data_IF_992887181459
#
_entry.id   IF_992887181459
#
_cell.length_a   1.000
_cell.length_b   1.000
_cell.length_c   1.000
_cell.angle_alpha   90.00
_cell.angle_beta   90.00
_cell.angle_gamma   90.00
#
_symmetry.space_group_name_H-M   'P 1'
#
loop_
_entity.id
_entity.type
_entity.pdbx_description
1 polymer ?
#
# COMPACT_ATOMS: atom_id res chain seq x y z
N UNK A 1 -11.42 -11.91 9.27
CA UNK A 1 -11.00 -10.83 8.95
C UNK A 1 -9.65 -11.08 9.59
N UNK A 2 -8.35 -11.89 8.96
CA UNK A 2 -6.90 -12.12 9.26
C UNK A 2 -6.55 -10.45 9.28
N UNK A 3 -5.64 -10.18 10.49
CA UNK A 3 -4.98 -9.01 10.20
C UNK A 3 -3.52 -9.23 11.09
N UNK A 4 -2.65 -8.20 10.74
CA UNK A 4 -1.10 -8.13 10.69
C UNK A 4 -0.78 -7.10 11.24
N UNK A 5 -0.43 -6.76 12.42
CA UNK A 5 0.25 -5.19 12.44
C UNK A 5 1.88 -5.18 12.36
N UNK A 6 2.41 -4.93 11.02
CA UNK A 6 3.77 -4.96 10.39
C UNK A 6 4.83 -4.08 11.45
N UNK A 7 4.07 -2.63 11.79
CA UNK A 7 5.20 -2.12 12.54
C UNK A 7 4.93 -0.31 12.49
N UNK A 8 5.95 0.47 12.72
CA UNK A 8 5.79 1.60 12.30
C UNK A 8 6.95 2.29 11.39
N UNK A 9 6.72 2.80 10.52
CA UNK A 9 7.91 4.28 9.53
C UNK A 9 7.70 5.56 9.73
N UNK A 10 8.15 6.26 9.21
CA UNK A 10 9.09 7.43 9.36
C UNK A 10 8.34 8.28 8.09
N UNK A 11 7.36 9.20 7.81
CA UNK A 11 7.76 10.42 6.90
C UNK A 11 8.44 11.47 7.19
N UNK A 12 9.80 11.92 6.69
CA UNK A 12 10.40 13.08 7.15
C UNK A 12 9.80 14.27 5.97
N UNK A 13 9.24 13.80 4.84
CA UNK A 13 8.50 14.60 3.84
C UNK A 13 7.47 14.38 3.80
N UNK A 14 6.72 15.62 3.17
CA UNK A 14 5.09 15.76 2.96
C UNK A 14 4.67 14.82 1.46
N UNK A 15 5.61 14.29 1.21
CA UNK A 15 5.22 13.16 -0.45
C UNK A 15 5.66 11.77 -0.60
N UNK A 16 4.53 10.85 -0.98
CA UNK A 16 4.96 9.76 -0.51
C UNK A 16 4.70 8.99 -2.00
N UNK A 17 5.19 8.16 -2.25
CA UNK A 17 5.34 6.62 -3.35
C UNK A 17 4.56 5.80 -2.96
N UNK A 18 3.08 5.62 -3.36
CA UNK A 18 2.56 4.34 -3.85
C UNK A 18 2.65 3.28 -5.18
N UNK A 19 2.52 2.10 -4.68
CA UNK A 19 2.99 1.16 -6.11
C UNK A 19 2.72 -0.05 -5.56
N UNK A 20 1.63 -1.07 -6.40
CA UNK A 20 1.27 -2.45 -6.26
C UNK A 20 2.85 -3.15 -7.09
N UNK A 21 3.44 -2.51 -7.40
CA UNK A 21 5.23 -2.98 -8.34
C UNK A 21 6.51 -2.56 -7.47
N UNK A 22 6.82 -4.06 -6.64
CA UNK A 22 8.30 -3.82 -5.98
C UNK A 22 8.93 -3.45 -6.42
N UNK A 23 9.08 -3.59 -7.76
CA UNK A 23 10.81 -3.94 -8.87
C UNK A 23 10.79 -1.96 -9.71
N UNK A 24 9.69 -1.48 -9.60
CA UNK A 24 9.02 -0.06 -10.44
C UNK A 24 9.93 0.73 -9.53
N UNK A 25 9.70 1.10 -8.30
CA UNK A 25 10.51 2.32 -7.30
C UNK A 25 11.53 2.59 -7.67
N UNK A 26 12.45 1.46 -7.35
CA UNK A 26 14.05 1.49 -7.81
C UNK A 26 14.00 2.04 -8.87
N UNK A 27 14.03 2.63 -9.90
CA UNK A 27 14.00 2.73 -11.22
C UNK A 27 13.52 4.59 -11.18
N UNK A 28 12.76 5.22 -10.40
CA UNK A 28 12.02 6.46 -10.26
C UNK A 28 13.30 7.04 -9.80
N UNK A 29 13.74 8.19 -9.88
CA UNK A 29 14.81 9.53 -9.41
C UNK A 29 13.56 10.01 -9.06
N UNK A 30 14.02 10.82 -7.60
CA UNK A 30 13.05 11.90 -6.75
C UNK A 30 12.92 12.92 -7.53
N UNK A 31 13.85 13.85 -8.64
CA UNK A 31 13.94 14.52 -8.99
C UNK A 31 13.01 14.80 -10.36
N UNK A 32 12.64 13.63 -11.07
CA UNK A 32 12.29 12.91 -12.15
C UNK A 32 10.95 12.58 -12.02
N UNK A 33 10.52 12.40 -10.57
CA UNK A 33 9.14 11.64 -9.94
C UNK A 33 7.98 12.87 -10.40
N UNK A 34 7.43 13.04 -11.82
CA UNK A 34 6.40 13.67 -12.41
C UNK A 34 5.54 13.20 -12.46
N UNK A 35 4.09 13.58 -11.90
CA UNK A 35 3.11 12.43 -11.76
C UNK A 35 2.32 11.60 -13.02
N UNK A 36 2.63 11.82 -14.08
CA UNK A 36 2.41 11.11 -15.63
C UNK A 36 3.93 10.02 -15.40
N UNK A 37 5.11 10.28 -15.06
CA UNK A 37 5.85 9.25 -15.41
C UNK A 37 5.59 8.37 -14.13
N UNK A 38 5.06 8.52 -13.15
CA UNK A 38 4.82 7.21 -12.02
C UNK A 38 3.71 6.48 -12.21
N UNK A 39 2.40 7.27 -13.07
CA UNK A 39 0.89 6.37 -13.04
C UNK A 39 1.36 5.89 -14.26
N UNK A 40 2.02 5.50 -15.14
CA UNK A 40 2.41 4.67 -16.19
C UNK A 40 3.02 3.41 -15.73
N UNK A 41 3.80 3.46 -14.71
CA UNK A 41 4.76 2.45 -13.83
C UNK A 41 3.86 1.94 -12.66
N UNK A 42 2.33 1.83 -12.15
CA UNK A 42 1.86 1.21 -11.52
C UNK A 42 2.40 2.35 -10.48
N UNK A 43 2.72 3.33 -10.21
CA UNK A 43 2.97 4.27 -9.52
C UNK A 43 2.01 5.34 -8.90
N UNK A 44 1.78 6.19 -7.66
CA UNK A 44 1.28 7.20 -6.92
C UNK A 44 2.06 7.79 -6.36
N UNK A 45 2.00 9.25 -6.57
CA UNK A 45 3.17 10.21 -5.70
C UNK A 45 1.19 10.90 -5.29
N UNK A 46 1.79 10.93 -4.00
CA UNK A 46 0.93 11.60 -2.74
C UNK A 46 1.65 12.79 -1.99
N UNK A 47 0.88 14.17 -2.34
CA UNK A 47 1.91 15.46 -1.57
C UNK A 47 0.60 15.65 -0.39
N UNK A 48 1.06 15.96 0.41
CA UNK A 48 0.49 17.04 1.66
C UNK A 48 0.47 15.85 2.66
N UNK A 49 1.61 14.61 2.98
CA UNK A 49 1.51 14.04 3.67
C UNK A 49 1.71 14.61 4.93
N UNK A 50 1.18 13.71 5.85
CA UNK A 50 1.48 14.22 7.70
C UNK A 50 2.43 13.60 7.28
N UNK A 51 3.78 14.52 7.90
CA UNK A 51 5.22 14.24 8.67
C UNK A 51 4.66 13.85 9.89
N UNK A 52 6.12 12.53 9.91
CA UNK A 52 5.95 11.72 11.69
C UNK A 52 5.91 10.17 11.54
N UNK A 53 5.45 9.89 12.43
CA UNK A 53 5.00 8.15 12.70
C UNK A 53 3.63 7.99 12.19
N UNK A 54 4.12 6.95 11.82
CA UNK A 54 2.47 5.88 10.88
C UNK A 54 2.89 4.31 11.16
N UNK A 55 1.88 4.05 11.67
CA UNK A 55 1.70 2.77 11.76
C UNK A 55 0.85 1.97 10.52
N UNK A 56 1.77 1.21 9.84
CA UNK A 56 1.47 0.11 9.53
C UNK A 56 0.60 -1.04 9.46
N UNK A 57 -0.35 -1.44 8.86
CA UNK A 57 -1.11 -2.94 9.04
C UNK A 57 -1.13 -3.57 7.67
N UNK A 58 -1.49 -5.15 7.62
CA UNK A 58 -1.92 -5.40 6.47
C UNK A 58 -3.34 -6.38 6.95
N UNK A 59 -4.22 -6.03 6.10
CA UNK A 59 -5.62 -7.23 5.81
C UNK A 59 -5.74 -8.03 4.89
N UNK A 60 -6.06 -8.91 5.12
CA UNK A 60 -6.59 -9.83 4.18
C UNK A 60 -8.05 -10.16 4.35
N UNK A 61 -8.46 -9.79 3.24
CA UNK A 61 -10.61 -9.99 3.48
C UNK A 61 -10.60 -11.05 2.85
N UNK A 62 -11.22 -12.13 3.00
CA UNK A 62 -11.21 -13.47 1.93
C UNK A 62 -12.30 -13.07 0.83
N UNK A 63 -12.11 -13.16 -0.20
CA UNK A 63 -13.42 -14.09 -1.18
C UNK A 63 -12.74 -15.35 -1.69
N UNK A 64 -13.83 -16.39 -1.06
CA UNK A 64 -13.47 -17.87 -1.76
C UNK A 64 -14.02 -18.01 -2.51
N UNK A 65 -13.99 -19.48 -2.65
CA UNK A 65 -14.92 -19.89 -4.65
C UNK A 65 -16.38 -19.48 -3.76
N UNK A 66 -16.48 -19.62 -2.62
CA UNK A 66 -17.75 -19.14 -2.00
C UNK A 66 -17.91 -18.94 -0.38
N UNK A 67 -18.42 -17.61 0.02
CA UNK A 67 -18.47 -17.62 1.18
C UNK A 67 -19.29 -16.12 1.68
N UNK A 68 -20.28 -15.90 1.09
CA UNK A 68 -21.36 -15.03 0.94
C UNK A 68 -21.28 -13.61 1.85
N UNK A 69 -21.71 -12.72 2.16
CA UNK A 69 -23.25 -12.29 2.09
C UNK A 69 -23.43 -11.73 0.67
N UNK A 70 -22.46 -11.51 -0.38
CA UNK A 70 -22.44 -11.55 -2.13
C UNK A 70 -21.41 -10.67 -2.69
N UNK A 71 -19.79 -10.60 -1.99
CA UNK A 71 -18.74 -10.53 -2.57
C UNK A 71 -18.16 -10.14 -3.69
N UNK A 72 -17.09 -9.45 -3.51
CA UNK A 72 -16.53 -8.60 -4.57
C UNK A 72 -15.16 -9.51 -4.79
N UNK A 73 -14.34 -10.38 -4.33
CA UNK A 73 -13.29 -11.21 -4.53
C UNK A 73 -11.95 -11.27 -3.26
N UNK A 74 -11.10 -12.21 -3.56
CA UNK A 74 -9.84 -11.89 -2.16
C UNK A 74 -9.64 -10.53 -2.38
N UNK A 75 -9.23 -10.22 -1.00
CA UNK A 75 -8.94 -8.67 -0.91
C UNK A 75 -7.67 -8.68 -0.02
N UNK A 76 -6.38 -8.02 -0.32
CA UNK A 76 -5.29 -7.69 0.31
C UNK A 76 -5.14 -5.99 0.53
N UNK A 77 -5.04 -5.52 1.89
CA UNK A 77 -4.64 -4.12 1.91
C UNK A 77 -4.13 -3.70 2.78
N UNK A 78 -2.97 -3.33 2.60
CA UNK A 78 -1.95 -2.50 3.19
C UNK A 78 -2.52 -1.44 3.55
N UNK A 79 -2.78 -0.88 5.09
CA UNK A 79 -3.13 0.31 5.86
C UNK A 79 -2.05 1.33 6.56
N UNK A 80 -1.66 1.92 6.41
CA UNK A 80 -0.89 3.52 6.74
C UNK A 80 -1.69 4.32 7.23
N UNK A 81 -1.53 4.62 9.00
CA UNK A 81 -1.86 5.82 9.90
C UNK A 81 -0.90 6.40 10.69
N UNK A 82 -0.97 7.92 10.30
CA UNK A 82 -0.21 8.47 10.81
C UNK A 82 -1.10 8.66 12.82
N UNK A 83 -0.13 8.20 13.57
CA UNK A 83 -0.12 8.01 14.53
C UNK A 83 -1.14 9.51 15.63
N UNK A 84 -1.04 10.20 15.14
CA UNK A 84 -1.94 11.48 15.78
C UNK A 84 -3.46 11.09 14.99
N UNK A 85 -3.75 10.17 14.40
CA UNK A 85 -4.92 9.95 13.84
C UNK A 85 -6.10 9.69 15.05
N UNK A 86 -5.20 8.56 15.62
CA UNK A 86 -6.01 8.07 16.92
C UNK A 86 -6.75 8.90 17.72
N UNK A 87 -6.05 9.52 17.91
CA UNK A 87 -6.48 10.89 18.93
C UNK A 87 -7.61 11.97 18.64
N UNK A 88 -8.14 11.77 17.31
CA UNK A 88 -9.15 12.15 16.52
C UNK A 88 -10.29 11.86 16.93
N UNK A 89 -11.12 12.72 17.42
CA UNK A 89 -12.48 12.20 17.71
C UNK A 89 -13.49 11.81 16.48
N UNK A 90 -13.16 12.38 15.55
CA UNK A 90 -13.92 12.12 14.08
C UNK A 90 -12.87 11.05 13.51
N UNK A 91 -11.68 10.35 13.58
CA UNK A 91 -11.51 9.05 13.33
C UNK A 91 -12.32 8.10 14.06
N UNK A 92 -12.09 8.24 15.60
CA UNK A 92 -12.76 7.56 16.75
C UNK A 92 -13.90 7.07 16.28
N UNK A 93 -15.19 7.92 15.94
CA UNK A 93 -16.34 8.28 15.80
C UNK A 93 -16.84 7.70 14.45
N UNK A 94 -15.78 7.35 13.90
CA UNK A 94 -16.09 7.04 12.12
C UNK A 94 -16.60 7.94 11.53
N UNK A 95 -16.41 9.35 11.19
CA UNK A 95 -16.80 10.08 10.54
C UNK A 95 -15.51 10.48 9.62
N UNK A 96 -14.60 9.62 9.52
CA UNK A 96 -13.32 10.15 8.50
C UNK A 96 -13.57 8.62 7.33
N UNK A 97 -13.49 9.66 6.23
CA UNK A 97 -13.90 8.44 4.69
C UNK A 97 -12.50 8.46 4.17
N UNK A 98 -12.05 7.59 3.45
CA UNK A 98 -11.12 7.07 2.49
C UNK A 98 -11.69 8.30 0.91
N UNK A 99 -11.08 8.82 0.47
CA UNK A 99 -11.13 8.79 -1.23
C UNK A 99 -10.24 7.77 -2.12
N UNK A 100 -10.80 7.77 -3.58
CA UNK A 100 -10.38 7.04 -4.10
C UNK A 100 -8.83 7.73 -4.78
N UNK A 101 -7.72 7.85 -4.71
CA UNK A 101 -6.24 8.93 -5.75
C UNK A 101 -6.60 8.18 -6.66
N UNK A 102 -6.41 6.57 -6.95
CA UNK A 102 -6.09 5.75 -8.62
C UNK A 102 -6.41 4.89 -8.31
N UNK A 103 -6.58 4.07 -9.47
CA UNK A 103 -7.14 3.01 -9.73
C UNK A 103 -6.49 2.11 -10.98
N UNK A 104 -6.32 0.64 -10.60
CA UNK A 104 -5.30 0.30 -11.99
C UNK A 104 -5.67 -1.40 -11.93
N UNK A 105 -6.28 -2.02 -13.33
CA UNK A 105 -6.69 -3.03 -13.28
C UNK A 105 -5.60 -4.06 -14.07
N UNK A 106 -5.37 -5.39 -13.19
CA UNK A 106 -4.22 -5.91 -13.87
C UNK A 106 -5.14 -7.44 -14.76
N UNK A 107 -5.20 -7.46 -15.60
CA UNK A 107 -5.98 -8.45 -16.57
C UNK A 107 -5.31 -9.46 -17.03
N UNK A 108 -4.24 -9.72 -16.22
CA UNK A 108 -3.69 -11.14 -17.14
C UNK A 108 -3.57 -11.52 -15.44
N UNK A 109 -2.88 -13.04 -15.58
CA UNK A 109 -2.63 -13.88 -14.79
C UNK A 109 -1.49 -13.06 -13.70
N UNK A 110 -1.71 -13.10 -12.42
CA UNK A 110 -0.93 -12.39 -11.29
C UNK A 110 -0.30 -13.65 -10.34
N UNK A 111 1.66 -13.36 -10.65
CA UNK A 111 1.81 -14.51 -9.84
C UNK A 111 1.76 -14.05 -8.16
N UNK A 112 1.10 -12.56 -7.64
CA UNK A 112 1.34 -12.21 -6.54
C UNK A 112 0.64 -10.49 -6.48
N UNK A 113 0.06 -10.89 -5.03
CA UNK A 113 -0.30 -9.28 -4.60
C UNK A 113 0.54 -8.45 -3.62
N UNK A 114 0.88 -7.75 -4.22
CA UNK A 114 1.80 -6.34 -3.89
C UNK A 114 1.87 -5.11 -3.68
N UNK A 115 1.87 -4.26 -2.23
CA UNK A 115 1.82 -3.16 -2.29
C UNK A 115 3.37 -2.66 -1.40
N UNK A 116 3.72 -1.22 -1.53
CA UNK A 116 4.61 -0.34 -1.29
C UNK A 116 4.19 0.66 -0.92
N UNK A 117 4.50 0.98 0.15
CA UNK A 117 4.52 3.26 0.41
C UNK A 117 5.63 3.66 1.04
N UNK A 118 6.55 4.31 0.09
CA UNK A 118 7.86 4.90 0.57
C UNK A 118 7.84 6.32 0.84
N UNK A 119 8.50 6.94 1.73
CA UNK A 119 8.72 8.65 1.88
C UNK A 119 9.83 8.50 0.63
N UNK A 120 9.24 9.56 -0.50
CA UNK A 120 9.70 9.82 -1.74
C UNK A 120 11.05 10.52 -1.59
N UNK A 121 11.34 11.13 -0.35
CA UNK A 121 12.47 11.84 0.36
C UNK A 121 14.08 10.40 0.06
N UNK A 122 13.33 9.28 0.78
CA UNK A 122 14.24 8.46 0.91
C UNK A 122 14.20 7.28 0.18
N UNK A 123 13.82 7.05 -1.24
CA UNK A 123 13.28 6.05 -1.58
C UNK A 123 14.52 5.58 -2.50
N UNK A 124 15.72 5.99 -2.46
CA UNK A 124 17.19 5.98 -3.02
C UNK A 124 18.38 5.87 -1.76
N UNK A 125 17.87 5.77 -0.66
CA UNK A 125 18.65 5.69 0.49
C UNK A 125 18.89 4.55 1.00
N UNK A 126 19.80 4.54 1.78
CA UNK A 126 19.57 2.60 2.72
C UNK A 126 18.81 2.59 3.11
N UNK A 127 17.96 3.33 4.13
CA UNK A 127 16.97 2.94 4.98
C UNK A 127 15.83 2.67 4.42
N UNK A 128 15.68 2.61 2.96
CA UNK A 128 14.22 1.95 2.15
C UNK A 128 15.29 0.89 1.45
N UNK A 129 16.31 0.17 1.74
CA UNK A 129 16.84 -0.52 0.70
C UNK A 129 16.32 -2.19 0.78
N UNK A 130 16.59 -2.49 2.13
CA UNK A 130 15.64 -3.63 2.59
C UNK A 130 13.83 -4.41 1.75
N UNK A 131 13.40 -3.09 1.66
CA UNK A 131 12.51 -3.21 0.69
C UNK A 131 12.28 -3.85 -0.82
N UNK A 132 13.92 -3.34 -1.54
CA UNK A 132 13.97 -3.79 -2.70
C UNK A 132 14.81 -5.24 -2.99
N UNK A 133 14.89 -5.60 -1.74
CA UNK A 133 15.83 -7.02 -1.59
C UNK A 133 14.78 -8.31 -1.04
N UNK A 134 13.60 -8.32 -2.06
CA UNK A 134 12.80 -9.27 -2.49
C UNK A 134 13.20 -10.34 -1.81
N UNK A 135 14.67 -10.96 -2.06
CA UNK A 135 14.69 -12.54 -2.03
C UNK A 135 15.37 -12.76 -0.17
N UNK A 136 15.21 -11.29 0.29
CA UNK A 136 15.84 -11.86 1.79
C UNK A 136 14.03 -11.98 2.20
N UNK A 137 12.98 -11.56 1.94
CA UNK A 137 11.65 -11.15 2.87
C UNK A 137 10.68 -11.87 2.18
N UNK A 138 10.53 -12.17 0.89
CA UNK A 138 9.66 -12.64 -0.05
C UNK A 138 9.40 -14.46 0.68
N UNK A 139 8.38 -15.00 0.42
CA UNK A 139 8.00 -16.23 1.04
C UNK A 139 8.35 -16.76 -0.51
N UNK A 140 8.61 -18.38 -0.63
CA UNK A 140 8.56 -19.27 -1.33
C UNK A 140 6.93 -19.22 -2.15
N UNK A 141 7.57 -19.34 -3.64
CA UNK A 141 6.05 -19.02 -4.47
C UNK A 141 4.86 -19.97 -4.30
N UNK A 142 5.23 -21.23 -3.24
CA UNK A 142 3.85 -22.20 -3.06
C UNK A 142 3.99 -21.61 -1.50
N UNK A 143 3.97 -20.48 -0.73
CA UNK A 143 3.73 -19.68 0.73
C UNK A 143 2.53 -18.82 -0.01
N UNK A 144 1.53 -19.21 0.19
CA UNK A 144 0.44 -18.31 0.09
C UNK A 144 -0.11 -17.53 1.55
N UNK A 145 1.07 -17.56 2.50
CA UNK A 145 0.87 -16.50 3.68
C UNK A 145 1.55 -15.21 3.00
N UNK A 146 0.82 -14.18 3.83
CA UNK A 146 1.20 -12.80 3.03
C UNK A 146 2.56 -12.46 3.78
N UNK A 147 3.27 -11.91 3.13
CA UNK A 147 4.72 -11.22 3.75
C UNK A 147 4.45 -9.83 4.31
N UNK A 148 5.10 -9.30 4.55
CA UNK A 148 5.53 -7.72 5.14
C UNK A 148 7.36 -7.49 5.45
N UNK A 149 7.73 -6.43 4.81
CA UNK A 149 8.90 -5.70 5.02
C UNK A 149 8.89 -4.32 5.67
N UNK A 150 9.13 -3.90 6.86
CA UNK A 150 9.34 -2.80 6.86
C UNK A 150 10.58 -2.11 7.28
N UNK A 151 10.72 -0.89 7.23
CA UNK A 151 11.85 -0.27 6.87
C UNK A 151 11.74 1.11 7.50
N UNK A 152 12.49 2.16 7.85
CA UNK A 152 12.97 3.26 9.15
C UNK A 152 11.46 4.03 8.27
N UNK A 153 11.76 3.82 6.71
CA UNK A 153 10.81 5.15 5.68
C UNK A 153 9.78 4.44 4.53
N UNK A 154 9.91 3.38 4.60
CA UNK A 154 9.07 2.79 3.72
C UNK A 154 8.30 1.66 4.38
N UNK A 155 7.09 0.62 3.71
CA UNK A 155 6.48 -0.33 4.15
C UNK A 155 6.19 -0.92 3.19
N UNK A 156 5.88 -2.33 2.81
CA UNK A 156 5.72 -3.11 1.97
C UNK A 156 4.79 -4.70 2.13
N UNK A 157 4.11 -5.21 1.49
CA UNK A 157 3.72 -6.34 1.51
C UNK A 157 3.54 -7.16 0.18
N UNK A 158 3.25 -8.40 0.59
CA UNK A 158 3.82 -9.25 -0.94
C UNK A 158 3.14 -10.73 -0.41
N UNK A 159 1.70 -11.26 -1.27
CA UNK A 159 1.68 -12.24 -1.29
C UNK A 159 1.18 -13.30 -2.63
N UNK A 160 1.90 -14.30 -2.24
CA UNK A 160 1.70 -15.35 -3.44
C UNK A 160 0.34 -15.88 -4.22
N UNK A 161 -0.02 -15.92 -5.10
CA UNK A 161 -1.42 -16.01 -5.62
C UNK A 161 -1.00 -17.44 -6.17
N UNK A 162 -2.83 -18.22 -5.74
CA UNK A 162 -2.97 -19.62 -6.65
C UNK A 162 -3.02 -18.80 -8.24
N UNK A 163 -2.72 -19.66 -8.79
CA UNK A 163 -3.61 -19.84 -10.30
C UNK A 163 -4.58 -19.02 -10.54
N UNK A 164 -4.44 -17.50 -11.36
CA UNK A 164 -6.03 -16.98 -11.42
C UNK A 164 -6.24 -16.48 -12.69
N UNK A 165 -7.26 -16.37 -13.67
CA UNK A 165 -8.06 -15.93 -14.19
C UNK A 165 -7.33 -14.09 -14.66
N UNK A 166 -6.61 -13.73 -14.08
CA UNK A 166 -6.06 -12.45 -14.05
C UNK A 166 -6.94 -10.71 -14.23
N UNK A 167 -7.24 -11.09 -12.66
CA UNK A 167 -8.88 -9.97 -12.91
C UNK A 167 -8.24 -9.02 -11.05
N UNK A 168 -7.33 -9.01 -11.65
CA UNK A 168 -6.68 -7.86 -10.14
C UNK A 168 -7.19 -6.31 -10.11
N UNK A 169 -8.01 -5.65 -9.48
CA UNK A 169 -8.39 -4.58 -9.07
C UNK A 169 -7.12 -3.80 -7.88
N UNK A 170 -6.77 -2.99 -8.28
CA UNK A 170 -5.63 -2.29 -7.21
C UNK A 170 -6.65 -1.14 -6.62
N UNK A 171 -6.79 -0.24 -6.07
CA UNK A 171 -7.12 0.73 -5.41
C UNK A 171 -6.83 1.43 -4.45
N UNK A 172 -5.40 2.80 -4.99
CA UNK A 172 -4.91 3.51 -3.87
C UNK A 172 -5.83 4.65 -3.42
N UNK A 173 -6.03 5.22 -2.24
CA UNK A 173 -7.06 5.92 -1.72
C UNK A 173 -6.18 6.41 -0.39
N UNK A 174 -6.22 7.57 0.25
CA UNK A 174 -5.88 8.32 1.10
C UNK A 174 -7.27 8.82 2.34
N UNK A 175 -6.82 9.37 3.25
CA UNK A 175 -7.72 9.95 4.14
C UNK A 175 -7.13 11.30 4.44
N UNK A 176 -7.68 12.36 4.57
CA UNK A 176 -7.36 14.03 4.55
C UNK A 176 -7.80 14.52 6.18
N UNK A 177 -7.50 15.05 7.49
CA UNK A 177 -7.51 15.85 8.12
C UNK A 177 -8.71 17.13 7.73
N UNK A 178 -9.90 16.89 7.06
CA UNK A 178 -10.90 18.33 6.47
C UNK A 178 -10.51 18.43 4.95
N UNK A 179 -11.56 19.56 4.43
CA UNK A 179 -11.07 19.46 2.98
C UNK A 179 -9.87 20.02 3.05
N UNK A 180 -8.96 19.78 2.13
CA UNK A 180 -7.51 20.43 1.53
C UNK A 180 -6.98 19.76 2.89
N UNK A 181 -6.81 19.57 3.79
CA UNK A 181 -5.75 18.89 5.01
C UNK A 181 -4.97 17.87 4.38
N UNK A 182 -3.99 18.05 5.44
CA UNK A 182 -3.05 16.94 5.52
C UNK A 182 -3.66 15.30 5.02
N UNK A 183 -3.02 14.83 4.68
CA UNK A 183 -3.40 13.02 4.35
C UNK A 183 -2.63 11.91 5.52
N UNK A 184 -3.43 11.70 6.37
CA UNK A 184 -3.37 10.83 7.85
C UNK A 184 -3.41 9.97 7.41
N UNK A 185 -3.66 9.13 6.46
CA UNK A 185 -4.17 7.92 5.84
C UNK A 185 -4.15 7.26 4.46
N UNK A 186 -3.49 6.19 4.53
CA UNK A 186 -2.76 5.73 3.32
C UNK A 186 -3.46 4.39 3.12
N UNK A 187 -4.41 3.82 2.05
CA UNK A 187 -4.72 2.85 1.41
C UNK A 187 -4.55 2.08 0.80
N UNK A 188 -3.63 1.23 0.58
CA UNK A 188 -3.19 0.29 -0.80
C UNK A 188 -4.21 -1.12 -1.05
N UNK A 189 -5.58 -1.23 -1.51
CA UNK A 189 -6.18 -2.42 -1.51
C UNK A 189 -5.95 -3.14 -3.15
N UNK A 190 -6.16 -4.57 -3.28
CA UNK A 190 -5.57 -4.85 -4.40
C UNK A 190 -7.05 -6.59 -3.90
N UNK A 191 -7.44 -6.38 -4.98
CA UNK A 191 -8.57 -7.22 -4.89
C UNK A 191 -9.12 -8.22 -6.39
N UNK A 192 -8.86 -9.56 -6.07
CA UNK A 192 -8.69 -10.27 -7.37
C UNK A 192 -10.24 -10.56 -7.52
N UNK A 193 -11.28 -9.94 -8.02
CA UNK A 193 -12.01 -10.68 -9.15
C UNK A 193 -12.63 -11.80 -9.50
#
# INVERSE_FOLDING_TARGET
IDWMRIGAFVFDSHSAVLTENLISPSRIRPKDATKELLESGGCHRLNHVKSGIWIADLQLVRCPVCDLDTCDGTMQTLDARHIELFLSEGYQNGSWDYEVIGTHDIKKEADGASGAIFDLRHLKDESTSGIFELKSWLGKRNDWQPKAMITPHAVAIHTYLQENEGSIQIKYQAMRAGKDGEIVSIRISQQLL
#
